data_IF_863926769534
#
_entry.id   IF_863926769534
#
_cell.length_a   1.000
_cell.length_b   1.000
_cell.length_c   1.000
_cell.angle_alpha   90.00
_cell.angle_beta   90.00
_cell.angle_gamma   90.00
#
_symmetry.space_group_name_H-M   'P 1'
#
loop_
_entity.id
_entity.type
_entity.pdbx_description
1 polymer ?
#
# COMPACT_ATOMS: atom_id res chain seq x y z
N UNK A 1 2.65 -3.69 -13.24
CA UNK A 1 3.08 -3.96 -11.73
C UNK A 1 4.50 -4.06 -11.98
N UNK A 2 5.37 -3.75 -11.00
CA UNK A 2 6.64 -3.85 -10.69
C UNK A 2 6.93 -4.68 -10.01
N UNK A 3 8.01 -5.64 -9.67
CA UNK A 3 8.39 -6.54 -8.31
C UNK A 3 9.88 -6.24 -8.05
N UNK A 4 9.80 -5.94 -6.75
CA UNK A 4 11.15 -6.04 -6.28
C UNK A 4 11.81 -7.39 -5.35
N UNK A 5 12.72 -7.38 -5.59
CA UNK A 5 13.50 -8.62 -4.95
C UNK A 5 13.85 -8.14 -4.06
N UNK A 6 13.44 -8.29 -2.71
CA UNK A 6 13.86 -8.41 -1.28
C UNK A 6 14.63 -9.52 -0.68
N UNK A 7 15.85 -9.68 0.13
CA UNK A 7 16.43 -10.79 1.20
C UNK A 7 15.12 -11.45 1.69
N UNK A 8 14.89 -12.72 2.05
CA UNK A 8 14.28 -13.19 2.73
C UNK A 8 14.05 -12.75 4.20
N UNK A 9 15.06 -12.23 4.95
CA UNK A 9 15.50 -12.02 6.41
C UNK A 9 14.87 -10.65 6.11
N UNK A 10 15.03 -9.83 5.39
CA UNK A 10 14.54 -8.07 5.41
C UNK A 10 12.78 -8.40 4.85
N UNK A 11 12.41 -9.23 4.58
CA UNK A 11 10.96 -9.14 3.74
C UNK A 11 9.97 -10.28 5.40
N UNK A 12 10.84 -11.00 6.00
CA UNK A 12 10.12 -11.19 7.12
C UNK A 12 10.43 -10.47 8.29
N UNK A 13 11.30 -9.76 8.33
CA UNK A 13 10.87 -8.08 9.45
C UNK A 13 9.70 -7.35 9.05
N UNK A 14 9.81 -6.87 7.82
CA UNK A 14 9.10 -5.97 7.00
C UNK A 14 7.24 -6.76 7.13
N UNK A 15 7.25 -7.94 7.06
CA UNK A 15 5.59 -8.38 7.39
C UNK A 15 5.45 -8.63 8.73
N UNK A 16 6.12 -8.53 9.68
CA UNK A 16 6.30 -8.61 11.25
C UNK A 16 5.94 -7.19 11.48
N UNK A 17 6.80 -6.26 10.83
CA UNK A 17 6.52 -4.82 11.25
C UNK A 17 5.03 -3.99 10.50
N UNK A 18 4.84 -4.72 9.16
CA UNK A 18 3.47 -4.66 8.90
C UNK A 18 2.49 -5.35 9.83
N UNK A 19 2.21 -6.54 10.11
CA UNK A 19 1.24 -7.24 10.51
C UNK A 19 1.19 -6.12 12.34
N UNK A 20 1.80 -5.90 12.95
CA UNK A 20 2.17 -5.16 14.38
C UNK A 20 1.30 -3.83 13.90
N UNK A 21 1.40 -3.28 12.84
CA UNK A 21 1.05 -2.09 13.14
C UNK A 21 -0.20 -2.19 12.25
N UNK A 22 -0.80 -3.41 11.67
CA UNK A 22 -1.95 -3.75 11.10
C UNK A 22 -1.88 -3.15 9.54
N UNK A 23 -0.75 -2.89 8.84
CA UNK A 23 -0.62 -2.57 7.53
C UNK A 23 -0.50 -4.07 6.68
N UNK A 24 -1.20 -3.94 5.48
CA UNK A 24 -0.56 -4.83 4.34
C UNK A 24 1.43 -4.46 4.32
N UNK A 25 1.55 -5.65 4.10
CA UNK A 25 3.11 -5.37 3.22
C UNK A 25 3.29 -4.13 2.18
N UNK A 26 2.52 -4.01 1.41
CA UNK A 26 2.44 -2.76 0.26
C UNK A 26 1.87 -1.57 0.96
N UNK A 27 1.09 -1.63 1.83
CA UNK A 27 0.88 -0.37 2.91
C UNK A 27 1.66 0.14 3.59
N UNK A 28 2.73 -0.91 4.27
CA UNK A 28 3.53 -0.19 5.11
C UNK A 28 4.76 0.37 4.34
N UNK A 29 4.99 -0.88 2.81
CA UNK A 29 6.30 0.46 2.09
C UNK A 29 5.78 1.31 1.97
N UNK A 30 4.75 1.47 1.38
CA UNK A 30 4.07 2.91 1.09
C UNK A 30 3.91 3.90 2.27
N UNK A 31 3.59 3.81 3.48
CA UNK A 31 3.82 5.03 4.46
C UNK A 31 5.29 4.87 4.77
N UNK A 32 6.18 4.34 4.83
CA UNK A 32 7.87 4.81 4.76
C UNK A 32 8.03 5.53 3.18
N UNK A 33 7.69 5.23 2.35
CA UNK A 33 8.17 6.20 1.04
C UNK A 33 7.59 7.12 1.73
N UNK A 34 6.24 7.69 2.35
CA UNK A 34 5.72 9.11 2.06
C UNK A 34 6.29 10.02 3.20
N UNK A 35 6.92 9.16 4.32
CA UNK A 35 7.35 9.70 5.56
C UNK A 35 8.98 10.18 4.90
N UNK A 36 9.35 9.82 4.18
CA UNK A 36 10.38 10.17 3.12
C UNK A 36 10.74 11.13 2.26
N UNK A 37 9.63 11.66 1.50
CA UNK A 37 9.22 12.39 0.63
C UNK A 37 8.89 13.99 1.35
N UNK A 38 9.69 14.96 0.48
CA UNK A 38 9.48 16.29 0.99
C UNK A 38 7.86 16.76 1.24
N UNK A 39 7.66 17.27 2.28
CA UNK A 39 6.34 17.47 2.48
C UNK A 39 5.42 18.22 1.77
N UNK A 40 5.69 18.82 0.64
CA UNK A 40 5.51 19.97 -0.50
C UNK A 40 4.97 18.74 -1.79
N UNK A 41 5.40 17.77 -1.81
CA UNK A 41 4.87 16.86 -2.69
C UNK A 41 4.38 15.32 -2.47
N UNK A 42 4.28 15.88 -0.57
CA UNK A 42 3.71 14.75 0.10
C UNK A 42 1.96 14.22 -0.46
N UNK A 43 1.60 15.59 -1.13
CA UNK A 43 -0.36 15.59 -1.76
C UNK A 43 -0.25 15.17 -3.06
N UNK A 44 0.79 15.22 -3.90
CA UNK A 44 0.40 14.85 -5.44
C UNK A 44 0.98 13.33 -5.27
N UNK A 45 1.80 12.68 -4.08
CA UNK A 45 2.50 11.36 -4.64
C UNK A 45 0.92 11.05 -3.88
N UNK A 46 0.25 10.93 -2.92
CA UNK A 46 -0.90 10.67 -2.64
C UNK A 46 -2.23 10.82 -3.27
N UNK A 47 -2.22 11.80 -4.46
CA UNK A 47 -3.11 11.67 -5.27
C UNK A 47 -2.76 10.21 -5.90
N UNK A 48 -1.46 10.70 -6.91
CA UNK A 48 -1.26 9.35 -7.48
C UNK A 48 -1.56 8.08 -6.90
N UNK A 49 -0.89 7.39 -5.29
CA UNK A 49 -1.11 6.24 -5.03
C UNK A 49 -3.15 5.85 -5.03
N UNK A 50 -3.46 7.16 -4.93
CA UNK A 50 -5.15 6.89 -4.40
C UNK A 50 -5.94 6.41 -5.54
N UNK A 51 -5.12 7.18 -6.74
CA UNK A 51 -6.00 6.54 -8.08
C UNK A 51 -5.49 5.22 -8.19
N UNK A 52 -4.45 4.54 -8.16
CA UNK A 52 -3.64 3.09 -8.51
C UNK A 52 -4.50 2.36 -7.33
N UNK A 53 -4.40 2.76 -6.38
CA UNK A 53 -5.53 1.70 -5.54
C UNK A 53 -6.80 2.19 -5.66
N UNK A 54 -7.53 2.65 -6.09
CA UNK A 54 -8.91 2.86 -6.10
C UNK A 54 -9.38 1.91 -7.45
N UNK A 55 -8.54 1.93 -8.41
CA UNK A 55 -8.49 1.28 -9.94
C UNK A 55 -8.48 -0.40 -9.71
N UNK A 56 -7.26 -0.65 -8.80
CA UNK A 56 -7.10 -2.12 -8.31
C UNK A 56 -7.93 -2.59 -7.13
N UNK A 57 -8.75 -1.38 -6.43
CA UNK A 57 -10.48 -1.76 -6.03
C UNK A 57 -11.17 -2.23 -6.93
N UNK A 58 -11.38 -1.42 -7.90
CA UNK A 58 -12.65 -1.94 -8.83
C UNK A 58 -12.07 -3.27 -9.93
N UNK A 59 -11.13 -3.32 -9.89
CA UNK A 59 -10.33 -4.25 -10.65
C UNK A 59 -10.94 -6.00 -10.13
N UNK A 60 -10.68 -5.43 -8.80
CA UNK A 60 -10.42 -6.68 -8.18
C UNK A 60 -11.84 -7.25 -7.74
N UNK A 61 -12.45 -6.27 -7.23
CA UNK A 61 -14.47 -6.05 -7.68
C UNK A 61 -14.68 -6.88 -8.63
N UNK A 62 -14.28 -6.09 -9.36
CA UNK A 62 -14.98 -6.92 -11.11
C UNK A 62 -14.93 -8.04 -11.24
N UNK A 63 -13.88 -8.64 -10.22
CA UNK A 63 -13.62 -10.49 -10.16
C UNK A 63 -14.02 -10.85 -9.41
N UNK A 64 -14.91 -10.38 -8.76
CA UNK A 64 -16.05 -10.84 -7.48
C UNK A 64 -14.73 -10.86 -6.14
N UNK A 65 -13.70 -10.61 -6.15
CA UNK A 65 -12.74 -10.28 -4.90
C UNK A 65 -13.10 -9.61 -4.35
N UNK A 66 -14.09 -9.77 -3.33
CA UNK A 66 -14.83 -8.60 -2.39
C UNK A 66 -13.12 -8.69 -0.99
N UNK A 67 -12.59 -9.51 -0.45
CA UNK A 67 -11.62 -9.53 0.11
C UNK A 67 -10.25 -8.71 -0.24
N UNK A 68 -10.01 -8.70 -1.58
CA UNK A 68 -9.16 -8.09 -1.64
C UNK A 68 -9.21 -6.54 -2.72
N UNK A 69 -10.44 -6.29 -2.99
CA UNK A 69 -11.05 -5.03 -3.11
C UNK A 69 -10.99 -4.37 -1.81
N UNK A 70 -11.99 -4.66 -0.84
CA UNK A 70 -11.68 -4.13 0.34
C UNK A 70 -10.37 -3.80 1.42
N UNK A 71 -9.08 -4.89 0.94
CA UNK A 71 -8.08 -4.11 1.04
C UNK A 71 -7.21 -3.21 0.43
N UNK A 72 -7.59 -2.70 -0.61
CA UNK A 72 -6.95 -2.06 -1.19
C UNK A 72 -8.05 -0.49 -1.23
N UNK A 73 -9.44 -0.85 -1.17
CA UNK A 73 -9.67 0.37 -0.36
C UNK A 73 -9.26 0.73 1.04
N UNK A 74 -9.43 0.25 1.44
CA UNK A 74 -8.85 0.38 3.18
C UNK A 74 -7.12 0.96 3.23
N UNK A 75 -6.60 0.55 1.94
CA UNK A 75 -5.27 0.93 2.18
C UNK A 75 -5.34 2.47 1.81
N UNK A 76 -6.23 2.98 1.48
CA UNK A 76 -6.66 4.91 1.40
C UNK A 76 -7.18 5.23 2.63
N UNK A 77 -7.63 4.72 3.17
CA UNK A 77 -7.99 5.38 4.62
C UNK A 77 -7.07 5.23 5.71
N UNK A 78 -5.70 4.63 4.84
CA UNK A 78 -4.16 4.70 5.99
C UNK A 78 -3.39 5.50 5.97
N UNK A 79 -3.87 6.16 4.41
CA UNK A 79 -2.78 6.93 3.91
C UNK A 79 -2.80 8.33 5.18
N UNK A 80 -1.63 8.80 5.95
CA UNK A 80 -1.76 10.12 6.69
C UNK A 80 -2.66 11.20 6.11
#
# INVERSE_FOLDING_TARGET
MATIKIPKGIYEKLKKVAEVQGFSIEGYVLSLIVESIDPDRVAESYWSISEDLLKQAREELAKGDLRRAGEKAWGLLRLP
#
